data_IF_245963715923
#
_entry.id   IF_245963715923
#
_cell.length_a   1.000
_cell.length_b   1.000
_cell.length_c   1.000
_cell.angle_alpha   90.00
_cell.angle_beta   90.00
_cell.angle_gamma   90.00
#
_symmetry.space_group_name_H-M   'P 1'
#
loop_
_entity.id
_entity.type
_entity.pdbx_description
1 polymer ?
#
# COMPACT_ATOMS: atom_id res chain seq x y z
N UNK A 1 29.89 9.75 10.08
CA UNK A 1 28.66 8.47 10.38
C UNK A 1 28.38 8.05 9.34
N UNK A 2 28.22 6.43 9.42
CA UNK A 2 27.61 5.71 8.32
C UNK A 2 26.00 6.12 7.95
N UNK A 3 25.82 6.19 6.52
CA UNK A 3 24.73 6.80 6.45
C UNK A 3 23.87 5.58 6.92
N UNK A 4 22.78 6.43 6.96
CA UNK A 4 21.62 5.49 8.00
C UNK A 4 20.88 4.57 6.87
N UNK A 5 20.32 3.52 6.96
CA UNK A 5 19.61 2.29 6.69
C UNK A 5 18.45 2.88 5.54
N UNK A 6 18.77 2.26 4.80
CA UNK A 6 17.33 2.81 4.05
C UNK A 6 16.09 2.27 4.49
N UNK A 7 14.78 2.76 3.70
CA UNK A 7 13.30 2.48 4.34
C UNK A 7 13.31 1.72 3.36
N UNK A 8 12.54 0.78 3.78
CA UNK A 8 12.39 -0.69 2.53
C UNK A 8 10.77 -0.58 2.84
N UNK A 9 10.71 -0.42 1.55
CA UNK A 9 9.05 -0.49 0.87
C UNK A 9 8.87 -1.72 -0.24
N UNK A 10 8.31 -2.45 0.09
CA UNK A 10 7.55 -3.56 -1.02
C UNK A 10 5.64 -3.15 -1.43
N UNK A 11 5.33 -3.00 -2.58
CA UNK A 11 4.25 -3.09 -3.22
C UNK A 11 4.19 -3.88 -3.84
N UNK A 12 3.35 -4.71 -3.04
CA UNK A 12 2.92 -6.31 -3.55
C UNK A 12 1.49 -6.17 -3.99
N UNK A 13 1.12 -6.76 -5.51
CA UNK A 13 -0.61 -7.07 -6.04
C UNK A 13 -0.50 -8.03 -6.47
N UNK A 14 -1.64 -8.28 -7.05
CA UNK A 14 -2.48 -9.13 -7.88
C UNK A 14 -3.23 -7.94 -8.71
N UNK A 15 -3.17 -8.68 -10.44
CA UNK A 15 -3.86 -8.02 -11.36
C UNK A 15 -3.93 -8.73 -12.16
N UNK A 16 -5.34 -8.98 -12.63
CA UNK A 16 -5.93 -9.53 -14.07
C UNK A 16 -5.68 -8.84 -15.32
N UNK A 17 -6.58 -7.54 -15.56
CA UNK A 17 -6.51 -6.73 -16.31
C UNK A 17 -5.29 -5.43 -16.08
N UNK A 18 -4.27 -5.48 -15.24
CA UNK A 18 -3.58 -4.02 -15.59
C UNK A 18 -3.85 -3.07 -14.76
N UNK A 19 -5.55 -3.04 -14.40
CA UNK A 19 -5.83 -1.74 -13.59
C UNK A 19 -4.73 -2.26 -12.12
N UNK A 20 -5.08 -2.64 -11.05
CA UNK A 20 -4.08 -2.77 -10.10
C UNK A 20 -3.01 -2.32 -10.35
N UNK A 21 -2.06 -3.12 -11.32
CA UNK A 21 -0.65 -2.90 -11.39
C UNK A 21 -0.06 -1.76 -11.84
N UNK A 22 -1.01 -0.68 -12.54
CA UNK A 22 -1.15 0.95 -12.96
C UNK A 22 -0.88 1.30 -11.60
N UNK A 23 -2.40 0.90 -10.62
CA UNK A 23 -2.09 1.83 -9.17
C UNK A 23 -1.04 1.38 -8.62
N UNK A 24 -0.11 -0.12 -8.47
CA UNK A 24 0.80 -0.27 -7.62
C UNK A 24 1.96 0.40 -8.46
N UNK A 25 1.84 1.03 -9.72
CA UNK A 25 3.32 1.38 -10.56
C UNK A 25 3.52 3.08 -9.35
N UNK A 26 2.04 3.29 -9.22
CA UNK A 26 1.96 4.90 -8.99
C UNK A 26 2.06 4.91 -7.24
N UNK A 27 1.67 4.09 -6.66
CA UNK A 27 2.39 4.04 -5.55
C UNK A 27 3.50 3.58 -5.20
N UNK A 28 4.20 3.08 -5.73
CA UNK A 28 5.77 3.20 -5.83
C UNK A 28 6.62 4.36 -6.22
N UNK A 29 6.00 4.84 -7.23
CA UNK A 29 5.84 6.04 -7.15
C UNK A 29 5.99 7.29 -6.23
N UNK A 30 4.50 7.50 -5.52
CA UNK A 30 4.93 7.69 -4.20
C UNK A 30 5.77 7.44 -3.22
N UNK A 31 5.99 6.25 -2.84
CA UNK A 31 6.65 6.11 -1.93
C UNK A 31 8.49 6.40 -2.20
N UNK A 32 8.30 6.23 -3.14
CA UNK A 32 10.30 6.73 -3.99
C UNK A 32 10.01 8.07 -3.98
N UNK A 33 9.39 9.41 -3.88
CA UNK A 33 9.44 10.86 -3.48
C UNK A 33 10.10 10.81 -2.44
N UNK A 34 9.80 10.25 -1.08
CA UNK A 34 10.82 10.16 0.14
C UNK A 34 12.41 10.06 -0.40
N UNK A 35 13.09 10.48 -0.02
CA UNK A 35 14.70 10.35 0.53
C UNK A 35 14.90 9.39 1.21
N UNK A 36 15.79 8.57 0.65
CA UNK A 36 16.25 7.29 1.75
C UNK A 36 15.22 5.95 1.44
N UNK A 37 14.70 6.05 0.85
CA UNK A 37 13.31 5.02 0.50
C UNK A 37 14.08 3.98 -0.53
N UNK A 38 14.23 3.13 -0.64
CA UNK A 38 14.07 2.03 -1.42
C UNK A 38 12.68 1.59 -1.71
N UNK A 39 12.24 0.72 -3.02
CA UNK A 39 11.20 0.47 -3.26
C UNK A 39 10.86 -0.84 -4.19
N UNK A 40 10.45 -1.61 -3.68
CA UNK A 40 10.13 -3.12 -4.33
C UNK A 40 9.10 -3.43 -5.58
N UNK A 41 8.73 -4.01 -6.38
CA UNK A 41 7.34 -3.41 -7.25
C UNK A 41 7.28 -5.51 -7.27
N UNK A 42 6.35 -6.05 -6.51
CA UNK A 42 5.91 -7.42 -6.56
C UNK A 42 4.71 -7.88 -6.78
N UNK A 43 4.65 -8.87 -7.93
CA UNK A 43 3.87 -9.32 -8.78
C UNK A 43 3.49 -10.60 -7.81
N UNK A 44 2.57 -11.16 -7.10
CA UNK A 44 2.16 -12.43 -7.15
C UNK A 44 1.45 -13.22 -8.15
N UNK A 45 1.88 -14.28 -8.12
CA UNK A 45 1.81 -15.11 -9.56
C UNK A 45 2.73 -14.31 -11.03
N UNK A 46 3.33 -12.91 -10.58
CA UNK A 46 4.18 -12.60 -11.60
C UNK A 46 5.37 -14.08 -12.23
N UNK A 47 6.17 -13.24 -13.24
CA UNK A 47 7.05 -14.03 -13.85
C UNK A 47 8.66 -12.82 -13.68
N UNK A 48 9.81 -13.49 -13.82
CA UNK A 48 10.81 -12.93 -13.52
C UNK A 48 10.70 -12.18 -12.11
N UNK A 49 11.81 -11.10 -11.96
CA UNK A 49 12.22 -10.20 -11.02
C UNK A 49 10.95 -9.98 -9.98
N UNK A 50 9.77 -9.31 -10.99
CA UNK A 50 8.32 -9.41 -10.70
C UNK A 50 7.64 -10.18 -10.20
N UNK A 51 8.24 -11.66 -10.10
CA UNK A 51 6.92 -12.83 -8.97
C UNK A 51 7.33 -12.00 -7.48
N UNK A 52 6.59 -12.22 -6.83
CA UNK A 52 6.62 -12.02 -5.25
C UNK A 52 6.50 -13.30 -4.61
N UNK A 53 8.14 -13.27 -3.69
CA UNK A 53 8.51 -14.33 -3.00
C UNK A 53 8.55 -13.95 -1.81
N UNK A 54 8.38 -15.09 -0.09
CA UNK A 54 8.45 -14.72 0.82
C UNK A 54 8.88 -13.36 1.13
N UNK A 55 10.42 -13.93 0.74
CA UNK A 55 11.72 -12.88 0.70
C UNK A 55 11.52 -11.56 0.83
N UNK A 56 10.81 -11.00 0.24
CA UNK A 56 10.52 -10.02 -0.33
C UNK A 56 9.64 -9.07 0.63
N UNK A 57 8.82 -9.98 1.67
CA UNK A 57 7.86 -9.62 2.34
C UNK A 57 8.89 -9.53 3.66
N UNK A 58 9.87 -10.37 4.07
CA UNK A 58 11.15 -10.51 4.59
C UNK A 58 11.62 -9.35 4.98
N UNK A 59 11.89 -8.97 3.70
CA UNK A 59 13.00 -7.61 3.10
C UNK A 59 12.30 -6.55 3.71
N UNK A 60 10.93 -6.12 3.57
CA UNK A 60 10.16 -4.84 3.71
C UNK A 60 10.18 -4.50 5.01
N UNK A 61 10.19 -3.10 5.47
CA UNK A 61 10.08 -2.78 6.55
C UNK A 61 8.48 -2.14 6.38
N UNK A 62 8.02 -1.75 5.47
CA UNK A 62 6.67 -1.00 4.80
C UNK A 62 6.05 -1.97 4.02
N UNK A 63 4.78 -2.54 3.93
CA UNK A 63 3.96 -3.13 2.69
C UNK A 63 2.71 -1.82 1.84
N UNK A 64 2.82 -2.01 1.07
CA UNK A 64 1.51 -1.58 0.06
C UNK A 64 0.55 -2.94 -0.46
N UNK A 65 -0.07 -3.63 -0.30
CA UNK A 65 -0.84 -4.31 -0.75
C UNK A 65 -1.69 -4.37 -1.62
N UNK A 66 -2.04 -4.59 -3.04
CA UNK A 66 -2.94 -4.01 -3.66
C UNK A 66 -3.83 -5.41 -4.60
N UNK A 67 -4.84 -5.34 -4.64
CA UNK A 67 -6.07 -6.80 -4.64
C UNK A 67 -6.73 -5.86 -5.62
N UNK A 68 -7.03 -6.71 -7.00
CA UNK A 68 -8.28 -6.91 -7.51
C UNK A 68 -9.55 -7.00 -6.85
N UNK A 69 -10.86 -6.66 -6.94
CA UNK A 69 -11.81 -6.28 -6.27
C UNK A 69 -12.80 -8.00 -6.97
N UNK A 70 -12.68 -8.93 -5.94
CA UNK A 70 -13.55 -10.13 -6.38
C UNK A 70 -14.62 -10.44 -4.71
N UNK A 71 -15.59 -10.09 -5.72
CA UNK A 71 -16.61 -10.72 -4.97
C UNK A 71 -17.03 -10.23 -3.84
N UNK A 72 -16.13 -8.43 -3.77
CA UNK A 72 -16.00 -7.94 -2.52
C UNK A 72 -14.63 -7.98 -1.61
N UNK A 73 -14.10 -9.01 -2.01
CA UNK A 73 -13.09 -9.31 -1.04
C UNK A 73 -11.66 -9.61 -2.19
N UNK A 74 -10.64 -9.36 -1.71
CA UNK A 74 -9.42 -9.48 -1.99
C UNK A 74 -9.13 -10.68 -3.12
N UNK A 75 -8.26 -10.82 -4.24
CA UNK A 75 -8.31 -12.13 -4.62
C UNK A 75 -7.64 -13.32 -4.63
N UNK A 76 -8.32 -14.48 -4.80
CA UNK A 76 -7.38 -15.70 -4.35
C UNK A 76 -6.69 -16.01 -4.13
N UNK A 77 -5.86 -15.16 -5.29
CA UNK A 77 -4.51 -15.37 -5.67
C UNK A 77 -3.69 -14.65 -4.64
N UNK A 78 -4.47 -13.25 -4.24
CA UNK A 78 -3.30 -12.79 -3.34
C UNK A 78 -4.05 -13.47 -1.82
N UNK A 79 -4.69 -14.07 -1.26
CA UNK A 79 -5.43 -14.75 -0.52
C UNK A 79 -4.54 -15.91 -0.19
N UNK A 80 -3.92 -16.60 -1.10
CA UNK A 80 -3.50 -18.17 -1.51
C UNK A 80 -1.94 -17.94 -1.11
N UNK A 81 -1.60 -16.34 -1.55
CA UNK A 81 0.47 -16.17 -1.15
C UNK A 81 -0.01 -15.94 -0.13
N UNK A 82 -1.09 -15.42 1.20
CA UNK A 82 -0.75 -15.40 2.41
C UNK A 82 -0.71 -16.39 2.99
N UNK A 83 -1.61 -17.96 2.98
CA UNK A 83 -1.98 -18.76 2.90
C UNK A 83 -0.93 -19.33 2.83
N UNK A 84 -0.52 -20.22 1.53
CA UNK A 84 0.45 -21.06 1.63
C UNK A 84 2.03 -20.64 1.78
N UNK A 85 2.49 -19.32 1.06
CA UNK A 85 3.67 -18.81 1.43
C UNK A 85 4.17 -18.12 2.60
N UNK A 86 3.54 -17.22 2.84
CA UNK A 86 3.48 -16.75 4.08
C UNK A 86 3.27 -17.24 5.04
N UNK A 87 2.24 -18.14 5.45
CA UNK A 87 1.99 -18.44 6.59
C UNK A 87 3.18 -19.56 7.56
N UNK A 88 4.30 -20.11 6.77
CA UNK A 88 5.40 -20.38 7.89
C UNK A 88 6.14 -19.25 8.31
N UNK A 89 6.02 -18.12 8.03
CA UNK A 89 6.30 -16.43 8.52
C UNK A 89 5.75 -15.88 9.19
N UNK A 90 4.47 -16.24 9.62
CA UNK A 90 3.88 -16.01 10.66
C UNK A 90 4.30 -15.74 12.11
N UNK A 91 4.05 -14.59 12.87
CA UNK A 91 5.19 -14.23 13.75
C UNK A 91 6.73 -13.85 13.85
N UNK A 92 7.24 -13.74 12.32
CA UNK A 92 8.16 -13.34 12.00
C UNK A 92 8.42 -11.82 11.26
N UNK A 93 7.22 -11.35 11.38
CA UNK A 93 6.97 -10.09 10.21
C UNK A 93 6.25 -9.35 10.89
N UNK A 94 6.08 -9.52 12.34
CA UNK A 94 5.34 -8.57 13.42
C UNK A 94 6.03 -7.11 13.46
N UNK A 95 5.04 -5.95 13.47
CA UNK A 95 6.01 -4.35 13.57
C UNK A 95 5.90 -3.80 12.24
N UNK A 96 5.44 -4.12 11.29
CA UNK A 96 5.99 -3.64 9.78
C UNK A 96 4.43 -2.94 9.87
N UNK A 97 4.83 -2.10 9.17
CA UNK A 97 3.70 -1.09 8.78
C UNK A 97 2.99 -1.38 7.27
N UNK A 98 1.50 -1.05 7.27
CA UNK A 98 0.68 -2.16 6.18
C UNK A 98 -0.14 -0.89 5.59
N UNK A 99 -0.54 -0.53 4.36
CA UNK A 99 -1.51 -0.15 3.54
C UNK A 99 -2.17 -1.18 1.92
N UNK A 100 -3.80 -0.77 2.03
CA UNK A 100 -4.02 -1.39 1.00
C UNK A 100 -4.13 -0.44 -0.12
N UNK A 101 -4.43 -1.02 -1.43
CA UNK A 101 -5.13 -0.32 -2.84
C UNK A 101 -6.09 -1.56 -3.30
N UNK A 102 -6.79 -0.90 -3.96
CA UNK A 102 -8.05 -2.12 -4.86
C UNK A 102 -8.78 -1.39 -5.85
N UNK A 103 -8.88 -2.08 -6.73
CA UNK A 103 -9.61 -1.78 -7.96
C UNK A 103 -11.01 -2.95 -8.46
N UNK A 104 -12.32 -2.30 -8.94
CA UNK A 104 -13.26 -3.06 -9.26
C UNK A 104 -13.57 -3.05 -10.63
N UNK A 105 -14.33 -3.24 -11.30
CA UNK A 105 -15.32 -3.09 -12.87
C UNK A 105 -16.00 -2.14 -12.59
N UNK A 106 -16.13 -0.98 -11.91
CA UNK A 106 -16.75 0.00 -11.43
C UNK A 106 -17.41 0.98 -9.88
N UNK A 107 -17.60 1.67 -9.82
CA UNK A 107 -18.08 2.16 -8.32
C UNK A 107 -19.03 1.63 -8.23
N UNK A 108 -19.40 1.56 -6.52
CA UNK A 108 -20.02 0.73 -5.81
C UNK A 108 -19.96 -1.02 -6.24
N UNK A 109 -18.57 -1.29 -6.35
CA UNK A 109 -18.13 -2.51 -6.97
C UNK A 109 -17.42 -3.11 -5.73
N UNK A 110 -17.57 -2.70 -4.01
CA UNK A 110 -16.72 -3.29 -3.36
C UNK A 110 -15.70 -2.71 -3.02
N UNK A 111 -14.47 -2.07 -3.62
CA UNK A 111 -12.77 -1.94 -3.66
C UNK A 111 -12.60 -1.75 -2.05
N UNK A 112 -12.95 -0.95 -1.31
CA UNK A 112 -13.21 -0.47 0.08
C UNK A 112 -13.60 -1.55 1.07
N UNK A 113 -14.25 -2.39 0.47
CA UNK A 113 -14.28 -3.91 1.11
C UNK A 113 -12.88 -4.94 0.98
N UNK A 114 -12.85 -4.66 -0.22
CA UNK A 114 -11.50 -5.48 -0.64
C UNK A 114 -9.91 -4.77 -0.20
N UNK A 115 -10.15 -3.58 0.71
CA UNK A 115 -8.88 -2.83 1.06
C UNK A 115 -9.03 -3.20 2.24
N UNK A 116 -10.64 -3.59 2.74
CA UNK A 116 -10.54 -4.01 4.59
C UNK A 116 -9.99 -5.03 4.94
N UNK A 117 -10.38 -5.85 3.78
CA UNK A 117 -10.27 -7.70 3.78
C UNK A 117 -8.69 -7.73 3.67
N UNK A 118 -7.63 -6.96 2.66
CA UNK A 118 -6.66 -7.00 3.02
C UNK A 118 -6.01 -6.60 4.17
N UNK A 119 -6.53 -5.14 4.98
CA UNK A 119 -6.48 -4.81 6.19
C UNK A 119 -6.36 -5.52 7.15
N UNK A 120 -7.15 -6.33 6.87
CA UNK A 120 -7.86 -7.49 8.20
C UNK A 120 -6.94 -8.26 8.09
N UNK A 121 -6.25 -9.18 6.91
CA UNK A 121 -5.31 -9.76 6.86
C UNK A 121 -4.35 -9.38 7.54
N UNK A 122 -3.47 -8.35 7.21
CA UNK A 122 -2.19 -7.29 7.06
C UNK A 122 -2.12 -7.33 8.97
N UNK A 123 -3.32 -7.21 9.50
CA UNK A 123 -3.21 -7.02 11.08
C UNK A 123 -2.83 -8.68 11.88
N UNK A 124 -3.94 -9.36 10.78
CA UNK A 124 -3.51 -10.51 11.27
C UNK A 124 -2.03 -11.34 11.32
N UNK A 125 -0.96 -10.67 10.85
CA UNK A 125 0.46 -10.73 10.61
C UNK A 125 1.19 -9.86 11.91
N UNK A 126 0.33 -9.05 12.30
CA UNK A 126 0.77 -7.87 13.47
C UNK A 126 1.54 -7.28 12.48
N UNK A 127 1.19 -6.13 11.58
CA UNK A 127 1.07 -5.19 11.09
C UNK A 127 0.47 -4.35 11.84
N UNK A 128 0.97 -3.07 11.73
CA UNK A 128 0.25 -1.48 12.40
C UNK A 128 -0.11 -1.14 10.72
N UNK A 129 -1.77 -1.12 10.16
CA UNK A 129 -2.32 -0.27 9.34
C UNK A 129 -2.69 0.86 9.80
N UNK A 130 -2.94 1.35 8.74
CA UNK A 130 -3.15 3.18 9.10
C UNK A 130 -3.76 3.27 7.87
N UNK A 131 -4.73 4.38 8.07
CA UNK A 131 -5.75 5.24 6.60
C UNK A 131 -5.21 6.55 6.68
N UNK A 132 -5.46 7.20 5.90
CA UNK A 132 -5.56 8.30 5.05
C UNK A 132 -6.64 9.27 5.09
N UNK A 133 -6.61 10.22 6.18
CA UNK A 133 -7.53 11.41 5.86
C UNK A 133 -7.59 12.44 4.72
N UNK A 134 -6.40 12.30 4.63
CA UNK A 134 -6.22 13.78 3.21
C UNK A 134 -7.20 12.97 1.94
N UNK A 135 -7.60 14.29 1.47
CA UNK A 135 -8.50 14.29 0.08
C UNK A 135 -7.59 13.90 -0.90
N UNK A 136 -7.93 13.24 -1.85
CA UNK A 136 -7.16 13.12 -2.94
C UNK A 136 -7.48 14.23 -4.73
N UNK A 137 -8.56 14.57 -3.89
CA UNK A 137 -10.10 15.96 -4.69
C UNK A 137 -11.01 16.03 -3.89
N UNK A 138 -11.63 16.77 -4.53
CA UNK A 138 -12.69 17.03 -3.49
C UNK A 138 -13.98 16.00 -3.46
N UNK A 139 -13.86 14.96 -4.16
CA UNK A 139 -14.51 13.95 -3.79
C UNK A 139 -14.01 12.57 -3.61
N UNK A 140 -12.52 12.35 -3.45
CA UNK A 140 -12.21 11.41 -2.93
C UNK A 140 -11.68 11.34 -1.95
N UNK A 141 -11.65 10.05 -1.22
CA UNK A 141 -11.09 10.32 0.08
C UNK A 141 -10.01 8.62 0.37
N UNK A 142 -9.41 8.57 1.20
CA UNK A 142 -8.54 7.30 0.99
C UNK A 142 -8.77 6.86 2.60
N UNK A 143 -9.53 6.97 3.58
CA UNK A 143 -9.93 6.13 4.70
C UNK A 143 -9.11 4.90 4.55
N UNK A 144 -9.66 4.06 3.89
CA UNK A 144 -9.44 2.63 4.22
C UNK A 144 -8.12 2.22 2.89
N UNK A 145 -7.29 3.22 1.87
CA UNK A 145 -6.84 2.76 1.01
C UNK A 145 -7.28 3.52 -0.30
N UNK A 146 -6.08 3.37 -1.42
CA UNK A 146 -6.74 3.71 -2.45
C UNK A 146 -7.41 3.12 -3.21
N UNK A 147 -8.50 3.45 -4.07
CA UNK A 147 -9.64 2.57 -4.78
C UNK A 147 -9.66 3.80 -5.86
N UNK A 148 -9.65 2.57 -7.33
CA UNK A 148 -10.02 2.74 -8.48
C UNK A 148 -10.90 2.21 -9.32
N UNK A 149 -12.28 2.83 -9.94
CA UNK A 149 -13.16 2.43 -10.96
C UNK A 149 -12.43 2.06 -12.28
N UNK A 150 -11.93 0.60 -12.27
CA UNK A 150 -11.08 0.33 -13.45
C UNK A 150 -9.49 0.67 -12.70
N UNK A 151 -8.86 1.23 -14.05
CA UNK A 151 -7.60 1.72 -13.70
C UNK A 151 -7.20 3.32 -13.30
N UNK A 152 -6.54 3.76 -12.73
CA UNK A 152 -6.53 5.32 -12.42
C UNK A 152 -6.28 6.36 -13.47
N UNK A 153 -7.04 6.24 -13.88
CA UNK A 153 -7.13 6.95 -15.47
C UNK A 153 -7.15 8.65 -15.23
N UNK A 154 -8.35 8.96 -14.38
CA UNK A 154 -8.32 10.24 -14.36
C UNK A 154 -7.02 10.68 -12.63
N UNK A 155 -6.77 11.81 -12.58
CA UNK A 155 -5.59 12.76 -12.28
C UNK A 155 -6.09 12.55 -10.08
N UNK A 156 -7.61 12.30 -10.23
CA UNK A 156 -7.59 12.24 -8.65
C UNK A 156 -7.18 10.88 -8.06
N UNK A 157 -7.87 9.53 -8.61
CA UNK A 157 -7.20 8.47 -8.50
C UNK A 157 -5.77 8.56 -8.79
N UNK A 158 -5.32 8.86 -9.46
CA UNK A 158 -3.27 9.14 -9.55
C UNK A 158 -2.97 9.14 -8.54
N UNK A 159 -3.11 10.41 -8.00
CA UNK A 159 -2.77 11.56 -6.83
C UNK A 159 -3.58 10.30 -5.41
N UNK A 160 -4.43 9.66 -5.13
CA UNK A 160 -4.65 9.37 -4.44
C UNK A 160 -3.52 7.80 -4.27
N UNK A 161 -3.24 7.20 -5.12
CA UNK A 161 -2.23 6.35 -5.28
C UNK A 161 -1.10 7.05 -4.79
N UNK A 162 -0.43 7.73 -5.22
CA UNK A 162 1.00 8.69 -4.98
C UNK A 162 0.82 8.86 -3.14
N UNK A 163 -0.10 9.78 -3.13
CA UNK A 163 -0.06 10.09 -1.71
C UNK A 163 -0.40 8.99 -0.56
N UNK A 164 -0.66 7.89 -0.92
CA UNK A 164 -1.07 6.48 0.07
C UNK A 164 0.38 6.38 0.05
N UNK A 165 1.19 5.64 -1.03
CA UNK A 165 2.27 5.44 -1.20
C UNK A 165 3.53 6.16 -0.45
N UNK A 166 3.28 7.53 -0.33
CA UNK A 166 4.39 8.68 0.51
C UNK A 166 3.84 8.58 1.75
N UNK A 167 2.65 8.03 1.93
CA UNK A 167 2.38 8.29 3.56
C UNK A 167 2.78 6.71 4.32
N UNK A 168 2.63 5.42 3.74
CA UNK A 168 3.27 4.50 4.19
C UNK A 168 5.04 4.60 3.99
N UNK A 169 6.00 5.42 2.71
CA UNK A 169 7.25 5.67 3.34
C UNK A 169 7.26 6.34 4.45
N UNK A 170 6.46 7.29 4.62
CA UNK A 170 6.39 8.67 6.02
C UNK A 170 6.15 7.96 7.40
N UNK A 171 5.30 7.10 7.49
CA UNK A 171 5.18 5.89 8.56
C UNK A 171 5.64 5.22 9.09
N UNK A 172 6.15 4.32 8.25
CA UNK A 172 7.31 3.49 8.02
C UNK A 172 8.74 4.12 8.54
N UNK A 173 9.34 5.18 8.48
CA UNK A 173 10.36 6.09 8.73
C UNK A 173 10.26 6.49 9.97
N UNK A 174 9.20 6.72 10.49
CA UNK A 174 8.26 7.67 12.20
C UNK A 174 8.97 6.18 12.75
N UNK A 175 8.16 4.93 12.01
CA UNK A 175 7.50 3.56 13.25
C UNK A 175 8.49 2.80 13.30
N UNK A 176 9.48 2.72 12.72
CA UNK A 176 10.71 1.41 12.47
C UNK A 176 11.74 2.05 12.31
N UNK A 177 12.32 3.49 11.94
CA UNK A 177 13.38 4.05 12.00
C UNK A 177 13.34 5.31 12.73
N UNK A 178 12.69 5.43 13.51
CA UNK A 178 12.70 6.60 14.53
C UNK A 178 13.19 8.15 13.32
N UNK A 179 12.67 8.29 12.53
CA UNK A 179 12.61 9.78 12.07
C UNK A 179 11.61 10.45 12.35
N UNK A 180 11.63 10.80 13.53
CA UNK A 180 10.01 11.75 13.93
C UNK A 180 10.01 13.12 13.29
N UNK A 181 11.02 13.37 12.21
CA UNK A 181 10.45 14.50 11.35
C UNK A 181 9.63 14.04 10.05
N UNK A 182 9.63 12.58 10.15
CA UNK A 182 8.46 12.37 8.90
C UNK A 182 7.46 12.06 8.98
N UNK A 183 7.06 12.50 10.50
CA UNK A 183 5.75 12.21 10.54
C UNK A 183 4.23 13.09 9.69
N UNK A 184 3.54 12.11 9.08
CA UNK A 184 2.60 12.59 8.55
C UNK A 184 1.98 13.76 8.72
N UNK A 185 1.52 13.94 10.00
CA UNK A 185 0.87 14.83 10.71
C UNK A 185 1.77 16.37 10.86
N UNK A 186 3.02 16.29 10.45
CA UNK A 186 3.73 17.41 10.22
C UNK A 186 3.17 18.21 9.31
N UNK A 187 3.17 17.35 8.06
CA UNK A 187 2.56 17.95 6.97
C UNK A 187 1.30 18.23 6.41
N UNK A 188 0.51 17.71 7.22
CA UNK A 188 -0.81 17.72 7.34
C UNK A 188 -1.72 19.50 7.50
N UNK A 189 -0.83 19.67 8.54
CA UNK A 189 -0.99 21.27 8.98
C UNK A 189 -1.06 22.37 7.92
N UNK A 190 -0.13 22.32 6.84
CA UNK A 190 0.05 22.84 5.68
C UNK A 190 -0.72 22.66 4.46
N UNK A 191 -1.66 21.26 4.49
CA UNK A 191 -2.04 20.95 3.30
C UNK A 191 -3.82 20.83 3.79
N UNK A 192 -4.37 21.71 4.66
CA UNK A 192 -5.82 21.71 5.40
C UNK A 192 -6.46 22.40 4.54
N UNK A 193 -7.54 22.25 3.67
CA UNK A 193 -8.14 22.70 2.82
C UNK A 193 -8.59 24.28 4.00
N UNK A 194 -8.68 25.63 3.31
CA UNK A 194 -9.45 26.49 4.19
C UNK A 194 -10.89 26.71 4.42
N UNK A 195 -11.56 25.36 4.73
CA UNK A 195 -12.68 25.11 5.18
C UNK A 195 -13.60 23.78 5.71
N UNK A 196 -12.28 23.74 7.09
CA UNK A 196 -12.89 22.77 7.98
C UNK A 196 -13.56 23.07 9.21
#
# INVERSE_FOLDING_TARGET
>A
MSPAAPVKILVLYDSFTGNVEQMARLVADGASAMAGVEVRLRKVDGAGELRALPEDVLWADGLAVGSPTNMGLLSWKMKRFWDDDMRPHWMKIDGKIGCAFSSAGGWGGGMELACQSVLTLLMNFGFLVFGVTDYASRDLTLHYGAVSAKGPTDEAAQVACRLLGHRLAAWTAVCVHGVAGAHPGLTLAARRPPHA
#
